data_IF_312132731102
#
_entry.id   IF_312132731102
#
_cell.length_a   1.000
_cell.length_b   1.000
_cell.length_c   1.000
_cell.angle_alpha   90.00
_cell.angle_beta   90.00
_cell.angle_gamma   90.00
#
_symmetry.space_group_name_H-M   'P 1'
#
loop_
_entity.id
_entity.type
_entity.pdbx_description
1 polymer ?
#
# COMPACT_ATOMS: atom_id res chain seq x y z
N UNK A 1 -1.33 12.41 15.07
CA UNK A 1 -0.47 13.24 14.69
C UNK A 1 1.15 12.99 15.13
N UNK A 2 1.84 12.52 16.23
CA UNK A 2 3.15 12.17 16.71
C UNK A 2 4.02 11.12 15.22
N UNK A 3 3.29 10.89 14.68
CA UNK A 3 4.15 9.87 13.44
C UNK A 3 3.86 10.18 12.23
N UNK A 4 3.13 11.08 12.23
CA UNK A 4 2.51 11.62 10.89
C UNK A 4 2.96 13.36 10.95
N UNK A 5 3.30 13.61 9.25
CA UNK A 5 3.73 15.02 9.04
C UNK A 5 2.39 15.69 8.51
N UNK A 6 2.14 16.77 9.13
CA UNK A 6 0.60 17.12 8.06
C UNK A 6 0.82 17.84 6.94
N UNK A 7 0.44 17.54 6.37
CA UNK A 7 0.83 18.67 4.39
C UNK A 7 0.87 20.25 4.73
N UNK A 8 -0.16 20.56 5.57
CA UNK A 8 -0.32 22.16 6.07
C UNK A 8 0.76 22.27 6.39
N UNK A 9 1.85 21.98 6.83
CA UNK A 9 3.15 22.69 7.39
C UNK A 9 4.48 22.41 6.18
N UNK A 10 3.66 21.42 5.34
CA UNK A 10 5.18 21.66 4.12
C UNK A 10 5.48 23.15 3.55
N UNK A 11 6.45 23.31 3.37
CA UNK A 11 6.94 24.83 2.98
C UNK A 11 7.28 26.12 3.97
N UNK A 12 6.28 25.56 4.94
CA UNK A 12 6.15 26.86 6.16
C UNK A 12 7.52 26.79 7.23
N UNK A 13 8.55 26.47 6.73
CA UNK A 13 9.49 26.57 8.28
C UNK A 13 9.49 25.27 9.03
N UNK A 14 10.63 25.58 9.76
CA UNK A 14 10.67 24.29 11.00
C UNK A 14 10.47 22.97 10.93
N UNK A 15 10.55 22.44 9.30
CA UNK A 15 10.04 21.05 8.82
C UNK A 15 11.36 20.18 9.08
N UNK A 16 12.58 20.27 9.62
CA UNK A 16 13.59 19.66 10.06
C UNK A 16 13.39 19.24 11.32
N UNK A 17 13.30 19.90 12.26
CA UNK A 17 13.07 20.08 13.68
C UNK A 17 11.59 18.88 14.10
N UNK A 18 10.54 19.37 12.95
CA UNK A 18 9.41 18.67 12.97
C UNK A 18 9.48 17.23 12.54
N UNK A 19 9.83 17.20 11.43
CA UNK A 19 10.94 15.52 10.84
C UNK A 19 11.45 15.15 11.85
N UNK A 20 12.79 15.51 12.52
CA UNK A 20 13.43 14.65 13.78
C UNK A 20 12.18 14.59 15.07
N UNK A 21 11.18 15.13 15.32
CA UNK A 21 10.49 14.70 16.41
C UNK A 21 9.29 13.38 16.10
N UNK A 22 8.95 13.48 14.78
CA UNK A 22 8.35 12.42 14.32
C UNK A 22 8.99 11.15 14.15
N UNK A 23 10.14 11.19 13.78
CA UNK A 23 11.22 9.86 13.59
C UNK A 23 11.13 9.47 14.96
N UNK A 24 12.15 10.49 16.22
CA UNK A 24 11.98 10.04 17.53
C UNK A 24 10.63 9.25 18.40
N UNK A 25 9.80 9.81 17.86
CA UNK A 25 8.22 9.57 18.75
C UNK A 25 8.22 7.98 17.55
N UNK A 26 8.12 7.53 16.08
CA UNK A 26 8.46 6.65 15.63
C UNK A 26 9.02 5.49 16.78
N UNK A 27 10.83 6.03 16.80
CA UNK A 27 11.59 5.42 17.46
C UNK A 27 10.78 4.62 18.91
N UNK A 28 10.29 5.26 19.40
CA UNK A 28 10.18 5.83 21.12
C UNK A 28 8.59 4.36 20.76
N UNK A 29 7.59 4.43 20.01
CA UNK A 29 6.70 3.93 20.02
C UNK A 29 6.91 2.70 19.73
N UNK A 30 8.09 1.99 18.85
CA UNK A 30 8.84 0.75 18.75
C UNK A 30 9.68 -0.01 19.54
N UNK A 31 10.09 1.32 20.27
CA UNK A 31 10.74 0.64 21.51
C UNK A 31 10.19 0.35 22.79
N UNK A 32 8.93 0.87 22.82
CA UNK A 32 8.01 0.91 24.35
C UNK A 32 6.81 -0.25 23.43
N UNK A 33 7.17 -0.74 22.71
CA UNK A 33 6.19 -1.79 22.30
C UNK A 33 4.57 -1.44 21.95
N UNK A 34 4.42 0.08 21.60
CA UNK A 34 3.42 0.88 21.61
C UNK A 34 2.50 -0.25 19.77
N UNK A 35 3.80 -0.30 19.13
CA UNK A 35 3.72 -0.82 17.46
C UNK A 35 4.85 -1.72 17.67
N UNK A 36 4.54 -2.90 17.30
CA UNK A 36 4.93 -4.22 17.59
C UNK A 36 5.05 -5.03 16.34
N UNK A 37 6.24 -5.60 15.61
CA UNK A 37 6.23 -6.80 14.71
C UNK A 37 5.35 -7.76 15.25
N UNK A 38 4.30 -7.98 13.81
CA UNK A 38 3.38 -9.06 14.43
C UNK A 38 4.22 -10.39 13.60
N UNK A 39 3.08 -11.23 13.01
CA UNK A 39 3.62 -12.37 12.37
C UNK A 39 3.69 -11.85 10.67
N UNK A 40 4.68 -12.74 10.05
CA UNK A 40 4.19 -12.23 8.66
C UNK A 40 2.85 -13.07 7.83
N UNK A 41 2.35 -12.67 6.91
CA UNK A 41 1.10 -13.17 6.26
C UNK A 41 0.58 -11.49 5.59
N UNK A 42 -0.98 -11.52 5.08
CA UNK A 42 -1.42 -10.77 4.80
C UNK A 42 -2.60 -10.17 5.65
N UNK A 43 -3.03 -8.77 5.32
CA UNK A 43 -4.34 -8.58 6.19
C UNK A 43 -5.36 -8.60 5.55
N UNK A 44 -6.38 -9.01 5.51
CA UNK A 44 -7.35 -8.97 5.06
C UNK A 44 -8.53 -7.77 5.97
N UNK A 45 -9.13 -7.23 5.04
CA UNK A 45 -9.84 -5.80 5.86
C UNK A 45 -11.04 -5.70 5.58
N UNK A 46 -11.61 -6.04 6.41
CA UNK A 46 -13.41 -5.07 5.80
C UNK A 46 -13.45 -3.63 6.85
N UNK A 47 -14.25 -3.04 6.05
CA UNK A 47 -14.91 -1.53 6.53
C UNK A 47 -16.10 -1.12 6.17
N UNK A 48 -16.96 -1.00 7.07
CA UNK A 48 -18.26 -0.45 7.36
C UNK A 48 -18.20 0.75 6.99
N UNK A 49 -19.00 1.52 6.15
CA UNK A 49 -19.53 2.61 6.44
C UNK A 49 -20.57 3.47 6.57
N UNK A 50 -21.26 4.84 6.73
CA UNK A 50 -22.51 5.32 6.55
C UNK A 50 -23.47 5.08 4.61
N UNK A 51 -22.53 4.87 3.80
CA UNK A 51 -22.34 5.02 2.12
C UNK A 51 -22.09 3.25 1.70
N UNK A 52 -21.53 2.92 2.53
CA UNK A 52 -21.30 1.20 2.12
C UNK A 52 -21.04 0.31 3.25
N UNK A 53 -22.08 -0.77 3.16
CA UNK A 53 -22.22 -1.25 4.28
C UNK A 53 -20.70 -2.75 4.43
N UNK A 54 -20.49 -2.73 3.06
CA UNK A 54 -19.12 -3.80 3.12
C UNK A 54 -17.83 -3.43 2.21
N UNK A 55 -16.63 -2.51 2.66
CA UNK A 55 -15.00 -2.81 1.52
C UNK A 55 -14.83 -3.94 2.14
N UNK A 56 -14.13 -4.71 1.19
CA UNK A 56 -12.94 -5.24 1.40
C UNK A 56 -11.86 -4.83 0.58
N UNK A 57 -10.60 -5.34 1.34
CA UNK A 57 -8.78 -5.15 0.81
C UNK A 57 -8.28 -6.31 1.47
N UNK A 58 -7.22 -6.15 0.96
CA UNK A 58 -5.78 -6.65 1.57
C UNK A 58 -4.79 -5.84 1.76
N UNK A 59 -4.06 -5.29 2.70
CA UNK A 59 -3.08 -5.00 3.02
C UNK A 59 -1.90 -6.17 2.54
N UNK A 60 -0.53 -5.61 1.46
CA UNK A 60 0.16 -5.90 1.62
C UNK A 60 1.02 -5.54 1.10
N UNK A 61 2.24 -5.98 0.93
CA UNK A 61 3.42 -5.66 0.56
C UNK A 61 3.62 -5.38 -1.34
N UNK A 62 4.31 -4.72 -1.84
CA UNK A 62 4.65 -4.77 -3.07
C UNK A 62 6.08 -4.43 -3.74
N UNK A 63 6.44 -4.89 -4.61
CA UNK A 63 7.36 -4.60 -4.97
C UNK A 63 7.83 -3.07 -5.86
N UNK A 64 8.91 -2.66 -5.30
CA UNK A 64 8.60 -1.13 -6.19
C UNK A 64 9.92 -0.82 -7.27
N UNK A 65 10.04 -2.44 -7.88
CA UNK A 65 11.05 -2.67 -8.78
C UNK A 65 9.88 -2.57 -9.75
N UNK A 66 8.81 -3.59 -9.78
CA UNK A 66 7.57 -3.56 -10.34
C UNK A 66 6.59 -2.58 -10.77
N UNK A 67 6.61 -0.80 -10.15
CA UNK A 67 6.05 0.29 -9.90
C UNK A 67 6.80 0.61 -10.83
N UNK A 68 6.01 1.48 -11.64
CA UNK A 68 6.90 3.38 -12.50
C UNK A 68 5.33 3.89 -12.56
N UNK A 69 5.36 5.58 -12.48
CA UNK A 69 4.84 6.63 -12.21
C UNK A 69 4.96 6.73 -13.24
N UNK A 70 5.80 7.15 -14.41
CA UNK A 70 5.64 7.78 -15.27
C UNK A 70 4.95 7.51 -16.38
N UNK A 71 4.39 8.65 -17.19
CA UNK A 71 3.17 8.34 -18.20
C UNK A 71 4.21 7.27 -19.47
N UNK A 72 3.16 6.60 -19.53
CA UNK A 72 3.51 5.18 -20.58
C UNK A 72 4.03 4.67 -20.62
N UNK A 73 4.17 4.31 -18.99
CA UNK A 73 4.53 3.18 -17.85
C UNK A 73 4.50 1.81 -18.64
N UNK A 74 5.07 0.78 -18.64
CA UNK A 74 4.76 -0.68 -19.21
C UNK A 74 5.22 -1.49 -18.34
N UNK A 75 5.33 -0.91 -16.73
CA UNK A 75 5.37 -1.93 -15.44
C UNK A 75 4.38 -2.61 -14.70
N UNK A 76 4.46 -3.34 -14.29
CA UNK A 76 3.14 -4.30 -13.77
C UNK A 76 2.19 -3.38 -12.72
N UNK A 77 2.47 -2.29 -11.64
CA UNK A 77 1.97 -1.51 -11.20
C UNK A 77 2.21 -0.03 -11.30
N UNK A 78 1.52 0.80 -12.21
CA UNK A 78 1.08 1.71 -12.80
C UNK A 78 0.68 2.65 -11.65
N UNK A 79 0.88 4.46 -12.21
CA UNK A 79 -0.11 5.68 -11.90
C UNK A 79 -1.50 5.57 -12.53
N UNK A 80 -2.15 5.41 -11.92
CA UNK A 80 -3.52 5.81 -12.70
C UNK A 80 -3.94 7.81 -13.42
N UNK A 81 -2.83 8.20 -12.42
CA UNK A 81 -3.23 10.03 -12.95
C UNK A 81 -1.55 10.32 -12.84
N UNK A 82 -1.31 11.24 -13.86
CA UNK A 82 0.05 12.35 -13.79
C UNK A 82 0.76 12.40 -12.53
N UNK A 83 1.91 12.40 -12.00
CA UNK A 83 2.56 12.15 -10.81
C UNK A 83 3.35 13.41 -10.98
N UNK A 84 2.98 15.09 -10.22
CA UNK A 84 3.42 15.78 -9.89
C UNK A 84 4.46 15.31 -9.51
N UNK A 85 5.77 16.02 -10.20
CA UNK A 85 7.50 15.82 -9.86
C UNK A 85 7.73 16.46 -8.51
N UNK A 86 7.42 17.53 -8.82
CA UNK A 86 7.57 18.25 -7.75
C UNK A 86 7.43 18.14 -6.58
N UNK A 87 6.09 17.18 -6.02
CA UNK A 87 5.39 17.13 -5.33
C UNK A 87 6.78 15.90 -4.46
N UNK A 88 7.31 15.50 -5.16
CA UNK A 88 8.29 13.71 -5.00
C UNK A 88 9.60 14.68 -3.23
N UNK A 89 10.09 15.44 -4.06
CA UNK A 89 11.40 16.08 -2.75
C UNK A 89 10.93 16.05 -1.85
N UNK A 90 10.08 17.16 -1.45
CA UNK A 90 9.52 17.95 0.17
C UNK A 90 9.11 16.14 0.71
N UNK A 91 8.35 15.62 0.32
CA UNK A 91 7.97 13.76 0.91
C UNK A 91 9.28 12.97 1.03
N UNK A 92 10.21 12.88 0.16
CA UNK A 92 11.37 12.18 0.10
C UNK A 92 12.24 12.53 1.84
N UNK A 93 12.15 14.09 1.72
CA UNK A 93 12.62 14.25 2.91
C UNK A 93 12.07 13.81 4.12
N UNK A 94 11.35 13.73 3.75
CA UNK A 94 10.28 13.61 5.18
C UNK A 94 10.40 11.82 5.67
N UNK A 95 10.60 11.16 4.59
CA UNK A 95 10.28 9.62 4.88
C UNK A 95 11.81 8.93 4.69
N UNK A 96 12.65 9.53 3.98
CA UNK A 96 14.24 8.49 4.18
C UNK A 96 14.55 9.22 5.77
N UNK A 97 14.64 7.84 6.08
CA UNK A 97 15.35 7.31 7.63
C UNK A 97 14.29 7.35 8.32
N UNK A 98 12.89 7.28 7.91
CA UNK A 98 11.59 7.49 8.95
C UNK A 98 11.64 5.80 9.18
N UNK A 99 11.66 5.52 10.46
CA UNK A 99 12.01 3.83 10.97
C UNK A 99 10.43 2.99 10.80
N UNK A 100 9.41 4.11 10.56
CA UNK A 100 7.88 3.56 10.23
C UNK A 100 7.63 3.86 8.90
N UNK A 101 6.87 3.18 8.26
CA UNK A 101 6.00 3.88 6.91
C UNK A 101 4.95 3.25 7.35
N UNK A 102 3.69 4.67 7.03
CA UNK A 102 2.52 4.17 7.69
C UNK A 102 1.70 4.15 6.51
N UNK A 103 1.16 3.19 6.02
CA UNK A 103 0.49 2.76 4.32
C UNK A 103 -1.27 3.69 4.23
N UNK A 104 -1.06 4.00 3.21
CA UNK A 104 -2.09 4.72 2.70
C UNK A 104 -2.79 4.63 1.65
N UNK A 105 -1.77 4.03 0.59
CA UNK A 105 -2.03 3.45 -0.89
C UNK A 105 -3.28 2.82 -0.78
N UNK A 106 -4.08 2.94 -2.22
CA UNK A 106 -4.34 2.49 -2.45
C UNK A 106 -4.33 1.91 -3.75
N UNK A 107 -4.27 0.18 -3.78
CA UNK A 107 -4.08 -0.35 -5.26
C UNK A 107 -5.29 -0.85 -5.42
N UNK A 108 -6.14 -0.98 -6.89
CA UNK A 108 -6.69 -1.10 -7.27
C UNK A 108 -6.53 -2.52 -8.60
N UNK A 109 -7.21 -3.51 -8.33
CA UNK A 109 -7.30 -4.60 -9.43
C UNK A 109 -8.74 -4.59 -10.02
N UNK A 110 -8.45 -5.66 -11.12
CA UNK A 110 -9.58 -5.60 -12.50
C UNK A 110 -9.84 -7.41 -12.55
N UNK A 111 -10.56 -7.46 -11.01
CA UNK A 111 -11.16 -8.97 -10.76
C UNK A 111 -12.35 -9.06 -11.14
N UNK A 112 -13.13 -9.01 -12.22
CA UNK A 112 -14.78 -8.84 -12.10
C UNK A 112 -15.44 -10.75 -12.07
N UNK A 113 -14.64 -11.43 -11.79
CA UNK A 113 -14.79 -12.62 -11.08
C UNK A 113 -14.88 -12.81 -9.79
N UNK A 114 -14.28 -11.86 -9.10
CA UNK A 114 -14.43 -11.53 -7.81
C UNK A 114 -13.20 -13.07 -7.30
N UNK A 115 -11.96 -13.32 -7.37
CA UNK A 115 -11.79 -14.02 -7.03
C UNK A 115 -10.33 -13.79 -5.94
N UNK A 116 -9.75 -12.94 -5.76
CA UNK A 116 -8.81 -12.42 -5.09
C UNK A 116 -9.65 -12.33 -3.81
N UNK A 117 -10.14 -11.53 -3.70
CA UNK A 117 -10.56 -10.77 -2.26
C UNK A 117 -11.54 -11.49 -1.78
N UNK A 118 -12.61 -11.58 -2.54
CA UNK A 118 -14.13 -11.40 -1.59
C UNK A 118 -14.39 -13.10 -0.83
N UNK A 119 -13.37 -13.60 -1.61
CA UNK A 119 -13.52 -15.73 -0.72
C UNK A 119 -13.19 -15.41 0.38
N UNK A 120 -12.05 -14.77 0.91
CA UNK A 120 -11.63 -14.58 2.14
C UNK A 120 -12.72 -13.86 3.10
N UNK A 121 -13.53 -13.45 2.69
CA UNK A 121 -14.89 -13.11 3.38
C UNK A 121 -15.64 -14.06 4.19
N UNK A 122 -15.77 -15.47 3.59
CA UNK A 122 -16.09 -16.51 4.12
C UNK A 122 -15.48 -17.25 4.87
N UNK A 123 -14.20 -16.69 5.56
CA UNK A 123 -12.45 -17.83 5.68
C UNK A 123 -12.43 -16.73 7.37
N UNK A 124 -13.22 -15.78 7.48
CA UNK A 124 -13.15 -15.26 8.53
C UNK A 124 -13.20 -15.30 9.78
N UNK A 125 -14.39 -16.95 9.77
CA UNK A 125 -13.97 -17.33 11.17
C UNK A 125 -12.71 -18.50 11.93
N UNK A 126 -11.96 -18.17 11.10
CA UNK A 126 -10.99 -19.34 10.94
C UNK A 126 -9.43 -18.33 10.96
N UNK A 127 -10.00 -17.52 10.64
CA UNK A 127 -8.63 -16.09 10.82
C UNK A 127 -8.53 -15.55 11.82
N UNK A 128 -7.21 -15.39 12.45
CA UNK A 128 -7.03 -14.22 13.72
C UNK A 128 -7.45 -13.11 13.32
N UNK A 129 -8.54 -11.94 14.33
CA UNK A 129 -8.78 -11.05 14.43
C UNK A 129 -7.47 -10.31 15.38
N UNK A 130 -7.08 -8.86 14.42
CA UNK A 130 -5.75 -8.32 14.65
C UNK A 130 -6.53 -7.52 15.50
N UNK A 131 -7.17 -6.68 14.77
CA UNK A 131 -8.09 -5.54 15.44
C UNK A 131 -9.22 -5.31 14.82
N UNK A 132 -10.44 -4.62 15.64
CA UNK A 132 -11.69 -4.28 15.52
C UNK A 132 -11.95 -2.71 16.22
N UNK A 133 -12.17 -1.75 15.57
CA UNK A 133 -12.47 -0.17 15.81
C UNK A 133 -13.64 0.50 15.03
N UNK A 134 -13.68 1.25 15.79
CA UNK A 134 -14.67 2.09 15.11
C UNK A 134 -13.49 3.53 14.79
N UNK A 135 -13.92 3.87 13.49
CA UNK A 135 -13.22 4.81 12.94
C UNK A 135 -13.41 6.56 13.26
N UNK A 136 -12.48 7.68 13.40
CA UNK A 136 -12.94 8.81 13.90
C UNK A 136 -13.59 9.39 13.09
N UNK A 137 -14.17 10.31 13.39
CA UNK A 137 -15.15 11.46 12.43
C UNK A 137 -16.43 10.66 12.04
N UNK A 138 -16.80 9.90 12.30
CA UNK A 138 -17.93 8.77 11.55
C UNK A 138 -17.22 7.80 10.59
N UNK A 139 -16.02 7.67 10.45
CA UNK A 139 -15.57 7.34 9.10
C UNK A 139 -15.88 5.55 9.41
N UNK A 140 -16.95 5.24 10.35
CA UNK A 140 -17.48 3.67 10.18
C UNK A 140 -16.38 2.97 11.03
N UNK A 141 -16.78 1.07 10.53
CA UNK A 141 -15.73 0.35 11.58
C UNK A 141 -14.89 -0.54 10.54
N UNK A 142 -13.84 -0.65 10.77
CA UNK A 142 -12.40 -1.35 10.33
C UNK A 142 -12.42 -2.37 11.75
N UNK A 143 -12.34 -3.82 10.39
CA UNK A 143 -11.40 -5.17 11.10
C UNK A 143 -10.55 -5.53 10.31
N UNK A 144 -9.40 -6.04 10.86
CA UNK A 144 -8.55 -6.56 10.12
C UNK A 144 -8.17 -7.89 10.56
N UNK A 145 -8.03 -9.30 9.72
CA UNK A 145 -7.75 -10.65 10.24
C UNK A 145 -6.62 -11.00 9.38
N UNK A 146 -5.87 -11.56 10.40
CA UNK A 146 -4.23 -12.56 9.82
C UNK A 146 -4.52 -13.00 8.72
N UNK A 147 -4.16 -13.21 7.01
CA UNK A 147 -3.98 -14.21 6.17
C UNK A 147 -2.98 -14.99 5.97
N UNK A 148 -2.37 -15.60 6.97
CA UNK A 148 -1.01 -16.83 6.98
C UNK A 148 -1.06 -17.95 6.53
N UNK A 149 -2.50 -18.71 6.35
CA UNK A 149 -2.92 -20.03 6.14
C UNK A 149 -2.20 -20.48 4.52
N UNK A 150 -1.23 -21.22 4.86
CA UNK A 150 -0.12 -21.40 2.69
C UNK A 150 -1.46 -21.71 1.88
N UNK A 151 -2.39 -22.39 2.06
CA UNK A 151 -3.49 -22.60 1.09
C UNK A 151 -3.78 -21.52 0.34
N UNK A 152 -4.22 -20.91 1.38
CA UNK A 152 -5.13 -19.08 1.27
C UNK A 152 -3.90 -18.66 0.74
N UNK A 153 -3.08 -18.32 1.20
CA UNK A 153 -1.59 -17.33 0.53
C UNK A 153 -1.93 -17.89 -0.98
N UNK A 154 -1.75 -19.07 -1.24
CA UNK A 154 -1.52 -19.27 -2.70
C UNK A 154 -3.16 -19.44 -3.46
N UNK A 155 -3.90 -19.01 -3.06
CA UNK A 155 -5.19 -19.08 -4.01
C UNK A 155 -5.18 -17.45 -4.15
N UNK A 156 -4.60 -17.12 -3.30
CA UNK A 156 -4.28 -15.26 -3.89
C UNK A 156 -3.19 -14.94 -4.56
N UNK A 157 -2.20 -15.47 -4.47
CA UNK A 157 -1.03 -15.94 -5.46
C UNK A 157 -1.70 -16.28 -6.83
N UNK A 158 -1.88 -17.42 -6.86
CA UNK A 158 -2.85 -17.86 -8.32
C UNK A 158 -3.60 -16.98 -8.67
N UNK A 159 -4.78 -16.41 -8.29
CA UNK A 159 -5.79 -15.53 -8.51
C UNK A 159 -5.09 -14.55 -9.12
N UNK A 160 -4.38 -13.83 -7.88
CA UNK A 160 -3.91 -12.59 -9.22
C UNK A 160 -2.63 -12.87 -10.43
N UNK A 161 -2.09 -13.97 -10.49
CA UNK A 161 -1.27 -14.45 -11.39
C UNK A 161 -2.23 -14.48 -12.43
N UNK A 162 -3.59 -15.43 -12.43
CA UNK A 162 -4.11 -15.07 -13.43
C UNK A 162 -4.96 -14.55 -14.03
N UNK A 163 -4.79 -12.95 -13.25
CA UNK A 163 -5.26 -11.83 -14.13
C UNK A 163 -4.75 -11.42 -14.59
N UNK A 164 -3.44 -11.73 -14.74
CA UNK A 164 -2.62 -10.78 -15.61
C UNK A 164 -1.32 -12.16 -16.47
N UNK A 165 -1.91 -13.59 -16.82
CA UNK A 165 -1.67 -14.40 -17.62
C UNK A 165 -2.14 -13.57 -18.91
N UNK A 166 -1.32 -13.85 -19.94
CA UNK A 166 -0.87 -12.73 -21.18
C UNK A 166 -1.96 -13.06 -22.10
N UNK A 167 -2.37 -14.60 -22.35
CA UNK A 167 -3.18 -14.99 -23.05
C UNK A 167 -4.98 -14.31 -22.62
N UNK A 168 -5.18 -14.26 -21.58
CA UNK A 168 -6.12 -13.62 -20.57
C UNK A 168 -6.79 -12.31 -20.82
N UNK A 169 -5.40 -11.79 -20.30
CA UNK A 169 -5.07 -10.59 -20.31
C UNK A 169 -5.47 -9.51 -22.06
N UNK A 170 -4.99 -9.82 -22.69
CA UNK A 170 -4.78 -9.59 -24.08
C UNK A 170 -6.44 -9.90 -24.71
N UNK A 171 -7.32 -10.94 -24.37
CA UNK A 171 -8.54 -11.45 -24.99
C UNK A 171 -9.34 -10.72 -23.78
N UNK A 172 -9.38 -10.37 -22.37
CA UNK A 172 -10.05 -9.56 -22.12
C UNK A 172 -10.27 -7.96 -22.24
N UNK A 173 -8.98 -7.09 -22.64
CA UNK A 173 -8.49 -5.77 -23.12
C UNK A 173 -8.89 -5.95 -24.60
N UNK A 174 -8.64 -6.66 -25.16
CA UNK A 174 -8.71 -7.03 -26.60
C UNK A 174 -7.39 -6.51 -27.25
N UNK A 175 -6.23 -6.29 -26.57
CA UNK A 175 -5.42 -5.89 -27.21
C UNK A 175 -4.28 -7.05 -27.28
N UNK A 176 -2.99 -6.58 -28.36
CA UNK A 176 -2.14 -7.79 -28.66
C UNK A 176 -0.73 -7.43 -28.06
N UNK A 177 -0.38 -8.42 -27.47
CA UNK A 177 1.34 -7.99 -27.50
C UNK A 177 1.42 -6.83 -26.48
N UNK A 178 0.29 -6.43 -25.85
CA UNK A 178 0.70 -5.17 -24.46
C UNK A 178 1.09 -6.04 -23.18
N UNK A 179 1.66 -4.85 -22.57
CA UNK A 179 2.32 -5.15 -21.30
C UNK A 179 1.47 -5.36 -20.45
N UNK A 180 1.78 -6.47 -19.03
CA UNK A 180 0.59 -6.57 -18.36
C UNK A 180 0.43 -5.74 -17.70
N UNK A 181 -0.86 -5.62 -16.90
CA UNK A 181 -1.12 -4.69 -15.99
C UNK A 181 -1.98 -5.12 -14.71
N UNK A 182 -1.32 -5.30 -13.25
CA UNK A 182 -2.33 -5.84 -12.44
C UNK A 182 -2.29 -4.69 -11.44
N UNK A 183 -1.77 -3.91 -11.07
CA UNK A 183 -2.16 -2.91 -9.35
C UNK A 183 -2.20 -1.70 -11.07
N UNK A 184 -3.34 -0.55 -10.39
CA UNK A 184 -3.61 0.93 -10.59
C UNK A 184 -3.15 1.23 -9.71
N UNK A 185 -2.97 2.55 -9.20
CA UNK A 185 -2.44 3.30 -7.53
C UNK A 185 -3.89 4.23 -7.84
N UNK A 186 -4.95 3.65 -7.55
CA UNK A 186 -6.07 4.63 -6.84
C UNK A 186 -6.07 6.07 -6.52
N UNK A 187 -5.45 5.97 -5.48
CA UNK A 187 -5.19 6.84 -4.71
C UNK A 187 -3.88 6.43 -3.85
N UNK A 188 -3.07 7.85 -3.19
CA UNK A 188 -1.67 7.92 -2.92
C UNK A 188 -0.46 7.70 -3.89
N UNK A 189 -0.75 8.25 -4.98
CA UNK A 189 0.60 8.45 -6.26
C UNK A 189 1.56 8.79 -6.20
N UNK A 190 1.61 10.18 -5.18
CA UNK A 190 2.46 10.81 -4.82
C UNK A 190 3.26 10.41 -3.60
N UNK A 191 2.50 9.58 -2.58
CA UNK A 191 3.53 8.58 -1.63
C UNK A 191 3.81 7.02 -2.83
N UNK A 192 3.60 6.74 -3.21
CA UNK A 192 3.60 5.46 -4.16
C UNK A 192 5.17 6.14 -4.89
N UNK A 193 5.07 7.08 -5.36
CA UNK A 193 6.41 7.75 -6.06
C UNK A 193 7.50 7.90 -5.02
N UNK A 194 6.91 8.67 -4.15
CA UNK A 194 7.86 8.94 -2.84
C UNK A 194 8.42 7.57 -2.58
N UNK A 195 7.93 6.80 -2.07
CA UNK A 195 8.56 5.05 -2.22
C UNK A 195 9.41 4.69 -2.45
N UNK A 196 9.34 4.96 -4.16
CA UNK A 196 10.07 4.16 -5.07
C UNK A 196 11.39 5.08 -5.16
N UNK A 197 10.94 6.43 -5.29
CA UNK A 197 12.15 7.51 -5.61
C UNK A 197 13.14 7.22 -4.02
N UNK A 198 12.95 6.62 -2.63
CA UNK A 198 13.29 7.07 -1.74
C UNK A 198 14.47 5.64 -1.71
N UNK A 199 13.68 4.47 -2.26
CA UNK A 199 14.43 3.56 -2.41
C UNK A 199 15.55 3.40 -3.55
N UNK A 200 14.77 3.87 -4.73
CA UNK A 200 16.51 4.51 -5.78
C UNK A 200 17.50 4.77 -5.01
N UNK A 201 17.35 6.23 -4.16
CA UNK A 201 18.11 6.79 -3.62
C UNK A 201 19.24 5.82 -2.75
N UNK A 202 18.26 4.53 -1.81
CA UNK A 202 19.26 3.38 -1.12
C UNK A 202 19.77 2.44 -1.79
N UNK A 203 19.27 2.18 -3.18
CA UNK A 203 20.08 1.38 -4.41
C UNK A 203 21.21 2.37 -4.34
N UNK A 204 21.42 3.15 -4.65
CA UNK A 204 22.53 3.80 -5.21
C UNK A 204 23.30 4.24 -3.98
N UNK A 205 23.38 4.42 -3.11
CA UNK A 205 24.16 4.26 -1.59
C UNK A 205 24.94 3.12 -1.55
N UNK A 206 24.07 1.79 -1.69
CA UNK A 206 24.40 0.35 -1.18
C UNK A 206 25.60 -0.34 -2.03
N UNK A 207 25.61 0.21 -3.01
CA UNK A 207 26.34 -0.01 -4.50
C UNK A 207 27.74 0.69 -4.30
N UNK A 208 27.47 1.98 -3.91
CA UNK A 208 28.72 2.50 -3.28
C UNK A 208 29.79 2.41 -2.14
N UNK A 209 29.29 1.22 -1.33
CA UNK A 209 30.11 0.50 -0.18
C UNK A 209 30.44 -0.74 -0.75
#
# INVERSE_FOLDING_TARGET
>A
LNLVFPEVYLGKGAETERINRIHQNMSQYLKNEVIYSGKAGFIYLQRQTSQAARRQGLIIAVDLERYDYHSGSKSLIRATEGTVLERIPPRVKIRQGAPLELPHIMLLIDDPDCRVIEPLASQTGDFQCLYETELMMNGGRIRGYLVQDEPVLENIYQSLADLVEPSRFNRKYGVIDEPEFLFAAGDGNHSLATAKAVWEKMKSTAIDQ
#
